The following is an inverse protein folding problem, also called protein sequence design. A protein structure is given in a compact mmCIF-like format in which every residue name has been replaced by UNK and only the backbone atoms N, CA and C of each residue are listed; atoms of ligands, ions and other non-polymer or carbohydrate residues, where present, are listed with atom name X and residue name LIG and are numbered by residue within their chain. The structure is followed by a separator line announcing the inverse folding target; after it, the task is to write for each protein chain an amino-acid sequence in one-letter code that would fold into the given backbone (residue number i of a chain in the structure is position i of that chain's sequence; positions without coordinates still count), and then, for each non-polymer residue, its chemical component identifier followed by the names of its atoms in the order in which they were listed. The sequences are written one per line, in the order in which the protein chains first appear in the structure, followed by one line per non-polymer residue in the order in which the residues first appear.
data_IF_257842319111
#
_entry.id   IF_257842319111
#
_cell.length_a   1.000
_cell.length_b   1.000
_cell.length_c   1.000
_cell.angle_alpha   90.00
_cell.angle_beta   90.00
_cell.angle_gamma   90.00
#
_symmetry.space_group_name_H-M   'P 1'
#
loop_
_entity.id
_entity.type
_entity.pdbx_description
1 polymer ?
#
# COMPACT_ATOMS: atom_id res chain seq x y z
N UNK A 1 27.96 -19.18 30.67
CA UNK A 1 26.99 -17.93 30.21
C UNK A 1 26.23 -18.36 29.42
N UNK A 2 24.87 -18.16 29.40
CA UNK A 2 24.30 -18.49 28.51
C UNK A 2 24.05 -17.54 27.74
N UNK A 3 24.69 -16.82 26.30
CA UNK A 3 23.65 -15.80 25.13
C UNK A 3 22.72 -16.07 25.38
N UNK A 4 22.26 -15.20 25.53
CA UNK A 4 20.66 -14.44 25.73
C UNK A 4 20.36 -14.75 24.29
N UNK A 5 19.14 -15.13 23.43
CA UNK A 5 18.52 -15.40 21.96
C UNK A 5 18.45 -13.80 21.49
N UNK A 6 19.09 -13.62 20.48
CA UNK A 6 19.47 -12.26 19.91
C UNK A 6 18.03 -11.68 19.23
N UNK A 7 17.16 -12.17 19.22
CA UNK A 7 15.66 -11.87 18.31
C UNK A 7 15.15 -11.19 19.62
N UNK A 8 15.14 -11.64 20.67
CA UNK A 8 14.24 -10.79 21.74
C UNK A 8 14.79 -9.59 22.77
N UNK A 9 15.80 -9.21 22.14
CA UNK A 9 16.22 -8.01 22.46
C UNK A 9 16.42 -7.17 21.65
N UNK A 10 16.68 -7.60 20.28
CA UNK A 10 15.92 -6.91 19.20
C UNK A 10 14.06 -6.54 18.76
N UNK A 11 13.68 -7.43 19.39
CA UNK A 11 12.30 -6.88 19.04
C UNK A 11 11.92 -5.84 21.18
N UNK A 12 12.65 -5.95 21.90
CA UNK A 12 12.25 -4.91 23.05
C UNK A 12 12.56 -3.36 22.51
N UNK A 13 13.76 -3.39 21.49
CA UNK A 13 14.32 -2.14 21.26
C UNK A 13 13.86 -1.75 20.19
N UNK A 14 13.00 -2.28 18.77
CA UNK A 14 11.98 -1.54 17.73
C UNK A 14 10.97 -1.20 18.61
N UNK A 15 10.36 -1.89 20.19
CA UNK A 15 9.22 -1.14 20.63
C UNK A 15 9.98 -0.29 21.18
N UNK A 16 10.81 0.18 21.85
CA UNK A 16 11.54 1.17 22.22
C UNK A 16 11.59 2.09 21.50
N UNK A 17 12.34 2.20 20.15
CA UNK A 17 12.40 2.89 18.96
C UNK A 17 11.22 3.58 18.75
N UNK A 18 9.52 2.48 18.64
CA UNK A 18 8.21 2.92 18.30
C UNK A 18 7.82 3.67 19.64
N UNK A 19 8.09 2.96 20.45
CA UNK A 19 7.34 4.11 21.88
C UNK A 19 7.95 5.75 21.80
N UNK A 20 8.97 5.46 22.04
CA UNK A 20 9.62 7.07 21.86
C UNK A 20 9.50 7.90 20.68
N UNK A 21 9.11 7.29 20.29
CA UNK A 21 8.24 8.12 18.79
C UNK A 21 9.61 8.43 18.03
N UNK A 22 10.68 7.56 17.92
CA UNK A 22 12.37 7.53 16.81
C UNK A 22 12.01 7.72 15.40
N UNK A 23 12.30 8.86 14.92
CA UNK A 23 11.82 9.34 13.34
C UNK A 23 12.85 8.03 12.56
N UNK A 24 12.26 7.11 11.85
CA UNK A 24 12.95 6.43 10.90
C UNK A 24 13.37 7.36 9.05
N UNK A 25 13.12 8.81 9.51
CA UNK A 25 13.63 10.03 8.34
C UNK A 25 14.94 10.35 8.74
N UNK A 26 15.08 9.90 10.01
CA UNK A 26 16.32 10.95 11.04
C UNK A 26 17.34 10.59 11.12
N UNK A 27 18.54 10.80 11.17
CA UNK A 27 19.96 10.17 11.75
C UNK A 27 19.92 9.55 13.15
N UNK A 28 20.31 8.17 12.93
CA UNK A 28 21.18 8.04 14.53
C UNK A 28 21.71 8.90 15.70
N UNK A 29 22.14 9.53 15.17
CA UNK A 29 22.55 10.77 16.20
C UNK A 29 21.87 12.14 16.65
N UNK A 30 20.45 12.05 15.53
CA UNK A 30 20.14 12.82 16.00
C UNK A 30 18.86 12.39 16.93
N UNK A 31 18.43 10.91 16.76
CA UNK A 31 17.16 10.75 17.40
C UNK A 31 17.98 9.99 18.52
N UNK A 32 19.61 9.60 19.02
CA UNK A 32 20.18 8.85 20.07
C UNK A 32 19.86 9.85 21.15
N UNK A 33 19.63 10.73 21.33
CA UNK A 33 19.41 11.43 22.70
C UNK A 33 17.75 11.06 23.35
N UNK A 34 17.08 10.25 22.26
CA UNK A 34 15.50 10.47 22.78
C UNK A 34 16.00 8.85 23.84
N UNK A 35 17.02 7.71 22.95
CA UNK A 35 17.09 6.85 23.71
C UNK A 35 17.77 6.80 24.46
N UNK A 36 18.90 7.42 24.34
CA UNK A 36 20.29 7.36 25.56
C UNK A 36 19.76 7.43 26.89
N UNK A 37 18.68 8.08 27.13
CA UNK A 37 17.90 7.43 28.63
C UNK A 37 17.38 6.41 29.28
N UNK A 38 16.96 6.16 28.27
CA UNK A 38 16.05 4.91 28.38
C UNK A 38 16.75 3.31 28.87
N UNK A 39 16.46 3.12 30.15
CA UNK A 39 17.21 2.00 31.18
C UNK A 39 17.50 0.72 30.01
N UNK A 40 16.75 0.68 29.18
CA UNK A 40 16.81 -0.17 28.60
C UNK A 40 17.84 -0.18 27.14
N UNK A 41 18.34 1.20 27.06
CA UNK A 41 19.34 1.21 26.40
C UNK A 41 20.53 0.82 26.12
N UNK A 42 20.71 0.57 27.67
CA UNK A 42 21.66 0.11 28.53
C UNK A 42 21.62 -1.57 27.75
N UNK A 43 20.92 -2.26 27.66
CA UNK A 43 20.47 -3.88 27.79
C UNK A 43 21.23 -4.42 26.34
N UNK A 44 21.96 -3.80 25.64
CA UNK A 44 22.32 -3.90 24.33
C UNK A 44 24.04 -4.42 24.77
N UNK A 45 24.64 -5.11 24.41
CA UNK A 45 25.83 -5.33 24.97
C UNK A 45 26.71 -4.65 23.78
N UNK A 46 26.48 -4.22 22.33
CA UNK A 46 27.43 -3.14 21.87
C UNK A 46 26.76 -2.02 21.14
N UNK A 47 27.51 -1.35 20.84
CA UNK A 47 27.44 -0.12 19.70
C UNK A 47 26.87 0.19 18.74
N UNK A 48 27.72 -1.22 17.78
CA UNK A 48 27.34 -2.01 17.00
C UNK A 48 25.82 -2.74 16.65
N UNK A 49 25.71 -2.92 17.78
CA UNK A 49 24.41 -4.08 17.53
C UNK A 49 23.11 -2.90 17.59
N UNK A 50 23.50 -1.73 18.65
CA UNK A 50 22.48 -0.47 18.65
C UNK A 50 22.14 0.08 16.68
N UNK A 51 23.22 0.41 16.56
CA UNK A 51 22.97 1.02 15.25
C UNK A 51 22.19 -0.17 14.33
N UNK A 52 22.77 -1.98 14.43
CA UNK A 52 21.99 -2.76 13.43
C UNK A 52 20.45 -2.59 14.12
N UNK A 53 20.06 -2.36 15.23
CA UNK A 53 18.71 -2.74 15.63
C UNK A 53 18.00 -1.35 15.00
N UNK A 54 19.04 -0.19 14.62
CA UNK A 54 18.21 1.05 14.61
C UNK A 54 18.19 1.14 12.63
N UNK A 55 18.96 0.59 12.11
CA UNK A 55 19.12 0.43 10.26
C UNK A 55 17.93 -0.70 10.28
N UNK A 56 17.60 -1.39 11.04
CA UNK A 56 16.97 -2.58 10.61
C UNK A 56 15.60 -1.67 11.22
N UNK A 57 15.15 -1.06 12.29
CA UNK A 57 13.84 -0.26 12.47
C UNK A 57 13.75 0.39 11.33
N UNK A 58 14.52 1.13 10.62
CA UNK A 58 13.98 2.27 9.95
C UNK A 58 13.79 1.68 8.01
N UNK A 59 14.64 0.51 8.21
CA UNK A 59 13.97 -0.38 6.56
C UNK A 59 12.58 -0.87 6.85
N UNK A 60 12.58 -1.47 8.14
CA UNK A 60 10.80 -1.80 8.77
C UNK A 60 9.75 -0.70 8.28
N UNK A 61 10.39 0.72 9.07
CA UNK A 61 9.08 1.50 9.21
C UNK A 61 9.27 1.95 7.39
N UNK A 62 10.53 2.19 6.86
CA UNK A 62 10.28 2.57 5.27
C UNK A 62 9.46 1.43 4.46
N UNK A 63 9.47 -0.06 4.85
CA UNK A 63 8.70 -0.88 3.78
C UNK A 63 7.43 -0.72 4.52
N UNK A 64 6.62 -0.32 5.89
CA UNK A 64 5.49 -0.31 6.08
C UNK A 64 4.74 0.85 5.25
N UNK A 65 5.49 2.09 5.45
CA UNK A 65 4.53 3.40 4.63
C UNK A 65 4.69 3.00 3.08
N UNK A 66 5.78 2.43 2.51
CA UNK A 66 5.48 2.03 1.05
C UNK A 66 4.23 0.67 0.69
N UNK A 67 4.41 -0.19 2.05
CA UNK A 67 3.19 -1.10 1.72
C UNK A 67 1.67 -0.56 2.08
N UNK A 68 1.75 0.37 2.87
CA UNK A 68 0.69 0.63 3.51
C UNK A 68 0.00 1.72 2.00
N UNK A 69 0.90 2.89 1.31
CA UNK A 69 0.43 3.27 -0.08
C UNK A 69 0.06 2.19 -1.07
N UNK A 70 0.98 1.26 -1.57
CA UNK A 70 0.48 0.45 -2.44
C UNK A 70 -0.62 -0.43 -2.33
N UNK A 71 -1.21 -1.22 -0.72
CA UNK A 71 -2.29 -0.99 -0.38
C UNK A 71 -3.23 0.06 -0.42
N UNK A 72 -3.45 0.87 0.11
CA UNK A 72 -4.73 1.84 -0.44
C UNK A 72 -4.91 2.07 -2.28
N UNK A 73 -3.81 2.41 -2.88
CA UNK A 73 -3.68 2.37 -4.26
C UNK A 73 -4.36 1.00 -4.92
N UNK A 74 -4.26 -0.07 -4.49
CA UNK A 74 -4.28 -1.22 -4.77
C UNK A 74 -6.49 -1.33 -4.71
N UNK A 75 -6.27 -1.29 -3.04
CA UNK A 75 -7.90 -1.34 -2.38
C UNK A 75 -8.80 -0.07 -3.43
N UNK A 76 -8.42 0.74 -3.79
CA UNK A 76 -8.87 2.13 -4.66
C UNK A 76 -9.44 1.87 -6.11
N UNK A 77 -8.46 1.35 -6.68
CA UNK A 77 -8.15 0.56 -7.87
C UNK A 77 -9.23 -0.70 -7.71
N UNK A 78 -9.63 -1.74 -6.73
CA UNK A 78 -10.33 -2.85 -6.74
C UNK A 78 -11.84 -2.12 -6.10
N UNK A 79 -11.89 -1.00 -5.37
CA UNK A 79 -13.40 -0.33 -5.59
C UNK A 79 -13.55 0.47 -6.43
N UNK A 80 -13.00 0.77 -7.20
CA UNK A 80 -13.50 1.18 -8.80
C UNK A 80 -13.89 0.20 -9.67
N UNK A 81 -12.80 -0.55 -9.55
CA UNK A 81 -13.11 -1.72 -10.83
C UNK A 81 -14.72 -2.59 -10.00
N UNK A 82 -14.93 -2.49 -8.93
CA UNK A 82 -16.32 -3.15 -8.87
C UNK A 82 -17.66 -2.20 -8.95
N UNK A 83 -17.34 -0.75 -8.75
CA UNK A 83 -18.04 0.22 -9.37
C UNK A 83 -18.23 0.28 -10.83
N UNK A 84 -17.76 0.14 -11.72
CA UNK A 84 -17.53 -0.28 -12.98
C UNK A 84 -18.12 -1.09 -13.63
N UNK A 85 -18.05 -2.88 -12.86
CA UNK A 85 -18.66 -4.10 -12.86
C UNK A 85 -20.55 -3.87 -12.25
N UNK A 86 -20.22 -2.88 -11.16
CA UNK A 86 -22.27 -2.61 -10.78
C UNK A 86 -22.74 -2.37 -11.74
N UNK A 87 -21.92 -1.28 -11.91
CA UNK A 87 -22.23 -0.17 -13.50
C UNK A 87 -23.00 -0.46 -14.41
N UNK A 88 -24.31 -0.20 -14.82
CA UNK A 88 -25.19 -1.03 -16.08
C UNK A 88 -24.46 0.13 -17.14
N UNK A 89 -23.10 0.09 -17.35
CA UNK A 89 -22.22 0.42 -18.39
C UNK A 89 -21.97 -0.68 -19.39
N UNK A 90 -21.86 0.18 -20.71
CA UNK A 90 -22.05 -0.88 -22.04
C UNK A 90 -20.50 -0.77 -23.01
N UNK A 91 -20.38 -1.55 -23.99
CA UNK A 91 -19.17 -1.44 -24.94
C UNK A 91 -19.02 0.16 -25.62
N UNK A 92 -20.17 0.58 -25.53
CA UNK A 92 -20.46 2.17 -26.28
C UNK A 92 -20.55 3.63 -25.30
N UNK A 93 -20.64 2.78 -24.05
CA UNK A 93 -20.96 3.77 -22.85
C UNK A 93 -18.99 5.10 -23.24
N UNK A 94 -19.59 6.14 -22.58
CA UNK A 94 -18.45 7.21 -22.56
C UNK A 94 -17.87 7.44 -21.12
N UNK A 95 -17.17 7.83 -20.81
CA UNK A 95 -16.29 8.18 -19.82
C UNK A 95 -16.99 9.37 -19.12
N UNK A 96 -17.38 10.49 -19.64
CA UNK A 96 -18.40 11.53 -19.61
C UNK A 96 -20.02 11.18 -18.87
N UNK A 97 -20.79 10.44 -19.34
CA UNK A 97 -21.71 9.61 -18.97
C UNK A 97 -21.22 8.79 -17.54
N UNK A 98 -20.47 8.36 -17.41
CA UNK A 98 -19.79 7.07 -16.18
C UNK A 98 -19.41 8.38 -14.77
N UNK A 99 -18.76 9.60 -15.39
CA UNK A 99 -18.22 10.38 -14.47
C UNK A 99 -19.25 11.41 -14.01
N UNK A 100 -20.48 11.14 -14.66
CA UNK A 100 -21.60 12.25 -14.14
C UNK A 100 -22.49 11.90 -13.66
N UNK A 101 -22.86 10.46 -13.90
CA UNK A 101 -23.77 9.75 -12.89
C UNK A 101 -23.27 9.24 -11.98
N UNK A 102 -21.76 8.68 -11.60
CA UNK A 102 -21.64 7.85 -10.75
C UNK A 102 -19.94 8.92 -9.86
N UNK A 103 -19.87 9.97 -10.33
CA UNK A 103 -18.68 11.23 -9.87
C UNK A 103 -18.94 11.39 -8.11
N UNK A 104 -19.81 11.33 -7.61
CA UNK A 104 -20.33 11.58 -6.43
C UNK A 104 -19.97 10.20 -5.38
N UNK A 105 -19.95 8.76 -6.31
CA UNK A 105 -19.63 8.03 -5.57
C UNK A 105 -18.19 7.60 -4.43
N UNK A 106 -18.36 7.45 -3.33
CA UNK A 106 -16.80 7.54 -2.63
C UNK A 106 -15.94 6.44 -3.73
N UNK A 107 -16.12 5.24 -3.99
CA UNK A 107 -15.27 4.59 -4.92
C UNK A 107 -14.92 5.45 -6.14
N UNK A 108 -15.55 5.89 -6.30
CA UNK A 108 -15.23 7.18 -8.19
C UNK A 108 -14.18 7.95 -7.50
N UNK A 109 -14.54 8.64 -6.01
CA UNK A 109 -13.54 9.86 -5.65
C UNK A 109 -12.06 8.99 -5.01
N UNK A 110 -11.91 7.43 -4.71
CA UNK A 110 -10.47 7.10 -4.11
C UNK A 110 -9.79 7.04 -5.56
N UNK A 111 -10.02 7.13 -6.56
CA UNK A 111 -8.78 7.30 -7.79
C UNK A 111 -8.94 9.28 -7.81
N UNK A 112 -8.05 9.65 -7.13
CA UNK A 112 -7.84 10.74 -7.42
C UNK A 112 -7.60 11.73 -8.42
N UNK A 113 -7.06 11.02 -9.66
CA UNK A 113 -6.71 11.74 -10.92
C UNK A 113 -7.13 11.39 -11.92
N UNK A 114 -8.27 12.40 -12.39
CA UNK A 114 -8.72 12.35 -13.81
C UNK A 114 -8.33 11.16 -14.18
N UNK A 115 -7.23 11.50 -15.30
CA UNK A 115 -6.68 10.36 -16.10
C UNK A 115 -6.28 8.80 -15.88
N UNK A 116 -6.25 8.70 -14.81
CA UNK A 116 -6.35 7.47 -13.86
C UNK A 116 -7.65 6.83 -14.10
N UNK A 117 -8.31 7.55 -13.62
CA UNK A 117 -10.07 6.87 -13.87
C UNK A 117 -10.61 6.96 -15.41
N UNK A 118 -9.83 7.43 -15.98
CA UNK A 118 -10.42 7.52 -17.62
C UNK A 118 -9.37 6.44 -18.25
N UNK A 119 -8.44 5.77 -17.74
CA UNK A 119 -7.46 5.01 -17.94
C UNK A 119 -8.49 3.55 -17.46
N UNK A 120 -8.94 3.58 -16.37
CA UNK A 120 -9.66 2.49 -15.33
C UNK A 120 -10.91 1.92 -16.56
N UNK A 121 -11.67 3.44 -16.77
CA UNK A 121 -12.69 2.93 -17.59
C UNK A 121 -12.70 2.54 -18.63
N UNK A 122 -11.52 2.73 -19.61
CA UNK A 122 -11.09 2.55 -21.32
C UNK A 122 -10.86 0.84 -20.76
N UNK A 123 -9.81 0.58 -20.19
CA UNK A 123 -9.86 -0.92 -19.91
C UNK A 123 -10.69 -1.50 -19.72
N UNK A 124 -11.72 -1.12 -18.93
CA UNK A 124 -12.85 -1.88 -18.59
C UNK A 124 -13.92 -1.89 -20.17
N UNK A 125 -13.79 -0.85 -20.70
CA UNK A 125 -14.18 -0.79 -21.91
C UNK A 125 -13.94 -1.85 -23.24
N UNK A 126 -12.62 -1.67 -23.39
CA UNK A 126 -11.83 -2.43 -24.19
C UNK A 126 -11.83 -4.22 -23.58
N UNK A 127 -12.06 -4.24 -22.22
CA UNK A 127 -12.41 -5.97 -22.10
C UNK A 127 -13.87 -6.71 -21.76
N UNK A 128 -14.53 -5.78 -21.88
CA UNK A 128 -16.12 -5.75 -22.23
C UNK A 128 -15.87 -6.01 -23.81
N UNK A 129 -15.93 -5.13 -24.83
CA UNK A 129 -15.83 -5.38 -26.21
C UNK A 129 -14.82 -6.97 -26.73
N UNK A 130 -14.05 -7.18 -26.02
CA UNK A 130 -13.16 -8.41 -26.10
C UNK A 130 -13.80 -9.29 -25.83
N UNK A 131 -15.19 -9.39 -24.60
CA UNK A 131 -15.55 -10.48 -24.66
C UNK A 131 -16.71 -10.67 -25.41
N UNK A 132 -17.11 -9.53 -25.81
CA UNK A 132 -18.31 -9.34 -26.50
C UNK A 132 -18.32 -9.96 -27.97
N UNK A 133 -16.93 -9.65 -28.64
CA UNK A 133 -16.29 -10.66 -30.00
C UNK A 133 -16.12 -11.46 -29.72
N UNK A 134 -15.45 -12.04 -28.62
CA UNK A 134 -14.91 -13.69 -27.74
C UNK A 134 -16.50 -14.67 -28.26
N UNK A 135 -17.59 -14.15 -27.28
CA UNK A 135 -18.09 -14.71 -27.21
C UNK A 135 -19.40 -14.63 -28.73
N UNK A 136 -19.48 -13.74 -29.27
CA UNK A 136 -19.58 -13.66 -30.96
C UNK A 136 -19.04 -15.05 -32.01
N UNK A 137 -17.72 -15.29 -31.52
CA UNK A 137 -16.92 -15.98 -32.38
C UNK A 137 -17.33 -17.50 -31.62
N UNK A 138 -17.75 -17.67 -30.37
CA UNK A 138 -17.94 -19.18 -29.84
C UNK A 138 -19.28 -19.55 -30.79
N UNK A 139 -20.22 -18.91 -30.01
CA UNK A 139 -21.75 -19.04 -31.04
C UNK A 139 -21.81 -19.33 -32.35
N UNK A 140 -20.89 -18.63 -33.10
CA UNK A 140 -20.83 -19.20 -34.65
C UNK A 140 -20.12 -20.47 -34.92
N UNK A 141 -19.18 -20.93 -34.14
CA UNK A 141 -18.39 -22.44 -34.03
C UNK A 141 -19.23 -23.64 -33.36
N UNK A 142 -20.38 -22.84 -33.02
CA UNK A 142 -21.12 -24.14 -32.44
C UNK A 142 -22.46 -23.94 -33.48
N UNK A 143 -22.46 -23.30 -34.41
CA UNK A 143 -23.55 -23.63 -34.94
C UNK A 143 -23.12 -24.00 -36.74
#
# INVERSE_FOLDING_TARGET
MMERPTSCTESLLEYVFSSLQVSAFSTWEKELHKIVFDPRYLLLNSAEERKQVFDQFVKVRMKEEHKEKQSKLLQAKDQYRKLLEESKITSRSTFKEFSDKYGHDQRFKQVLKKKDQELFFNQFINALKKRDKENRMRLRKMR
#
